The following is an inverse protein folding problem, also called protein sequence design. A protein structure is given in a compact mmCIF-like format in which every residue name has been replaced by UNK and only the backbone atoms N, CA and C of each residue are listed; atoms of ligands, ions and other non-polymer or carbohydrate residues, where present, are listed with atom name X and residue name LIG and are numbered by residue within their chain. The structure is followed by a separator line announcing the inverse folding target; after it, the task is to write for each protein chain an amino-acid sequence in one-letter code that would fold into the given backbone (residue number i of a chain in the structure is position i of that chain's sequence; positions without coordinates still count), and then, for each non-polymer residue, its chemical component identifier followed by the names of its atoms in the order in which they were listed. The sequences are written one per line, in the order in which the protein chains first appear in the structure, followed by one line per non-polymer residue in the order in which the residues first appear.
data_IF_383378302579
#
_entry.id   IF_383378302579
#
_cell.length_a   1.000
_cell.length_b   1.000
_cell.length_c   1.000
_cell.angle_alpha   90.00
_cell.angle_beta   90.00
_cell.angle_gamma   90.00
#
_symmetry.space_group_name_H-M   'P 1'
#
loop_
_entity.id
_entity.type
_entity.pdbx_description
1 polymer ?
#
# COMPACT_ATOMS: atom_id res chain seq x y z
N UNK A 1 0.60 -11.39 -30.25
CA UNK A 1 0.13 -11.06 -28.84
C UNK A 1 1.08 -10.99 -28.01
N UNK A 2 1.46 -9.77 -27.61
CA UNK A 2 2.70 -9.22 -26.07
C UNK A 2 1.95 -10.05 -24.94
N UNK A 3 2.65 -10.79 -24.89
CA UNK A 3 2.36 -11.18 -23.11
C UNK A 3 2.87 -9.95 -22.13
N UNK A 4 2.12 -8.91 -21.24
CA UNK A 4 2.57 -8.29 -19.96
C UNK A 4 3.31 -8.91 -19.26
N UNK A 5 4.94 -8.84 -19.54
CA UNK A 5 5.99 -9.12 -18.43
C UNK A 5 5.34 -9.07 -17.21
N UNK A 6 6.05 -9.37 -16.02
CA UNK A 6 5.36 -9.29 -14.69
C UNK A 6 6.13 -8.00 -14.56
N UNK A 7 5.44 -7.16 -13.71
CA UNK A 7 6.03 -5.52 -13.87
C UNK A 7 7.09 -5.58 -12.11
N UNK A 8 8.05 -5.52 -13.01
CA UNK A 8 9.39 -5.78 -11.53
C UNK A 8 8.98 -4.43 -10.59
N UNK A 9 8.55 -4.76 -9.38
CA UNK A 9 8.14 -3.89 -8.63
C UNK A 9 9.60 -3.31 -8.01
N UNK A 10 9.77 -2.15 -9.01
CA UNK A 10 11.11 -1.02 -8.41
C UNK A 10 10.45 -0.65 -7.34
N UNK A 11 10.78 -0.82 -6.34
CA UNK A 11 10.70 0.08 -5.24
C UNK A 11 11.93 0.92 -5.51
N UNK A 12 11.71 2.33 -5.33
CA UNK A 12 12.58 3.04 -5.63
C UNK A 12 12.83 3.80 -4.43
N UNK A 13 14.23 2.57 -4.17
CA UNK A 13 14.84 3.30 -3.03
C UNK A 13 15.57 4.59 -3.13
N UNK A 14 14.97 5.56 -3.25
CA UNK A 14 15.41 6.95 -3.17
C UNK A 14 15.86 7.64 -1.80
N UNK A 15 17.30 7.31 -1.98
CA UNK A 15 18.18 7.05 -0.64
C UNK A 15 18.18 8.16 0.05
N UNK A 16 17.48 9.63 -0.40
CA UNK A 16 17.41 11.20 0.28
C UNK A 16 16.38 11.59 0.86
N UNK A 17 16.28 10.68 1.80
CA UNK A 17 15.82 11.69 3.90
C UNK A 17 14.16 11.33 3.15
N UNK A 18 13.70 10.63 2.23
CA UNK A 18 12.23 10.75 1.75
C UNK A 18 11.83 8.64 2.34
N UNK A 19 11.15 8.49 3.28
CA UNK A 19 10.89 6.93 3.57
C UNK A 19 10.40 6.48 2.03
N UNK A 20 10.39 5.08 1.85
CA UNK A 20 9.83 4.43 1.13
C UNK A 20 8.62 4.22 0.46
N UNK A 21 8.67 4.49 -0.76
CA UNK A 21 7.39 4.81 -2.09
C UNK A 21 6.86 3.43 -2.12
N UNK A 22 5.85 3.36 -1.77
CA UNK A 22 4.86 2.07 -2.25
C UNK A 22 3.67 2.38 -3.24
N UNK A 23 3.25 1.81 -3.96
CA UNK A 23 2.21 1.54 -4.85
C UNK A 23 1.19 1.72 -4.31
N UNK A 24 -0.43 2.56 -4.33
CA UNK A 24 -1.36 2.34 -3.67
C UNK A 24 -2.20 0.88 -3.92
N UNK A 25 -1.92 -0.31 -4.64
CA UNK A 25 -2.26 -1.50 -4.96
C UNK A 25 -1.70 -2.52 -4.48
N UNK A 26 -0.50 -1.95 -3.66
CA UNK A 26 -0.09 -3.25 -2.72
C UNK A 26 -0.81 -3.27 -1.57
N UNK A 27 -1.43 -4.25 -0.88
CA UNK A 27 -1.53 -5.08 0.11
C UNK A 27 -0.68 -3.83 1.42
N UNK A 28 -1.49 -4.27 2.67
CA UNK A 28 -1.32 -3.63 3.87
C UNK A 28 0.38 -4.55 4.74
N UNK A 29 0.26 -5.87 4.29
CA UNK A 29 1.59 -6.58 4.50
C UNK A 29 2.33 -6.52 3.58
N UNK A 30 2.56 -6.33 2.10
CA UNK A 30 3.67 -5.61 1.51
C UNK A 30 4.01 -4.40 2.20
N UNK A 31 3.19 -3.08 2.21
CA UNK A 31 3.68 -2.43 3.18
C UNK A 31 3.91 -2.45 4.33
N UNK A 32 3.99 -3.72 5.37
CA UNK A 32 4.31 -4.03 6.50
C UNK A 32 5.71 -4.06 6.32
N UNK A 33 5.86 -5.86 5.66
CA UNK A 33 7.37 -5.99 4.78
C UNK A 33 7.99 -5.07 4.53
N UNK A 34 8.08 -4.13 3.52
CA UNK A 34 8.71 -3.31 3.07
C UNK A 34 9.05 -1.92 3.89
N UNK A 35 8.22 -1.86 5.27
CA UNK A 35 8.50 -1.40 6.19
C UNK A 35 9.20 -1.73 7.26
N UNK A 36 9.53 -3.40 7.37
CA UNK A 36 10.47 -4.34 8.34
C UNK A 36 11.60 -4.18 7.70
N UNK A 37 11.81 -4.77 6.09
CA UNK A 37 12.97 -4.44 5.56
C UNK A 37 13.84 -2.89 5.44
N UNK A 38 13.14 -1.82 5.04
CA UNK A 38 13.86 -0.77 5.30
C UNK A 38 14.32 -0.09 6.82
N UNK A 39 13.33 -0.81 7.84
CA UNK A 39 13.53 -0.10 9.13
C UNK A 39 12.96 1.29 9.28
N UNK A 40 11.88 1.62 8.55
CA UNK A 40 11.05 3.05 8.62
C UNK A 40 10.32 3.02 9.66
N UNK A 41 9.50 3.52 9.93
CA UNK A 41 8.25 3.61 10.77
C UNK A 41 6.70 4.42 9.87
N UNK A 42 7.28 4.72 8.67
CA UNK A 42 6.34 5.57 7.71
C UNK A 42 6.54 5.46 6.44
N UNK A 43 5.75 5.18 5.74
CA UNK A 43 5.83 4.80 3.96
C UNK A 43 4.97 5.97 3.45
N UNK A 44 5.78 6.49 2.19
CA UNK A 44 4.54 7.69 1.05
C UNK A 44 3.70 6.24 0.29
N UNK A 45 2.76 6.77 0.12
CA UNK A 45 1.53 5.91 -0.77
C UNK A 45 1.82 6.80 -1.98
N UNK A 46 2.55 6.35 -3.27
CA UNK A 46 2.33 6.88 -4.89
C UNK A 46 0.93 6.42 -5.17
N UNK A 47 0.46 7.48 -6.11
CA UNK A 47 -0.67 6.36 -6.51
C UNK A 47 -0.15 6.18 -8.46
N UNK A 48 -1.07 5.38 -8.86
CA UNK A 48 -0.72 4.85 -10.54
C UNK A 48 0.19 6.49 -11.05
N UNK A 49 -0.20 7.33 -11.08
CA UNK A 49 0.16 8.85 -11.15
C UNK A 49 1.60 9.45 -10.90
N UNK A 50 2.70 8.30 -9.78
CA UNK A 50 3.70 8.43 -9.23
C UNK A 50 3.47 9.86 -8.40
N UNK A 51 2.18 10.46 -8.23
CA UNK A 51 2.24 11.22 -6.63
C UNK A 51 1.49 10.50 -5.68
N UNK A 52 2.99 11.25 -4.81
CA UNK A 52 2.56 11.16 -3.10
C UNK A 52 1.14 11.79 -3.10
N UNK A 53 -0.31 10.50 -2.62
CA UNK A 53 -1.23 10.58 -2.20
C UNK A 53 -1.27 10.85 -0.78
N UNK A 54 -0.57 9.78 -0.14
CA UNK A 54 -0.67 9.89 1.50
C UNK A 54 0.53 8.81 2.04
N UNK A 55 0.68 9.46 3.51
CA UNK A 55 1.54 8.88 4.16
C UNK A 55 1.04 7.99 5.41
N UNK A 56 1.61 6.72 5.35
CA UNK A 56 0.78 5.99 6.18
C UNK A 56 1.96 5.47 7.29
N UNK A 57 1.67 5.23 8.79
CA UNK A 57 2.75 4.94 9.61
C UNK A 57 2.39 3.42 10.18
N UNK A 58 3.69 3.00 10.07
CA UNK A 58 3.71 1.37 10.55
C UNK A 58 2.82 0.86 12.01
N UNK A 59 2.13 2.26 12.79
CA UNK A 59 1.40 1.71 13.75
C UNK A 59 0.04 1.71 13.15
N UNK A 60 -0.31 2.49 12.12
CA UNK A 60 -2.43 2.79 11.81
C UNK A 60 -2.17 0.75 10.97
N UNK A 61 -0.81 0.98 9.86
CA UNK A 61 -0.87 -0.81 9.79
C UNK A 61 -1.21 -1.69 10.63
N UNK A 62 -0.59 -1.95 11.64
CA UNK A 62 -0.40 -2.73 12.82
C UNK A 62 -1.66 -2.55 13.14
N UNK A 63 -2.09 -1.43 13.42
CA UNK A 63 -3.72 -1.54 14.25
C UNK A 63 -4.53 -1.78 13.41
N UNK A 64 -4.13 -1.56 12.27
CA UNK A 64 -5.75 -2.44 11.19
C UNK A 64 -5.61 -3.85 11.34
N UNK A 65 -4.07 -4.24 10.93
CA UNK A 65 -3.89 -5.72 10.44
C UNK A 65 -4.79 -6.36 12.10
N UNK A 66 -4.66 -6.06 13.41
CA UNK A 66 -4.94 -6.49 14.49
C UNK A 66 -6.97 -6.16 14.42
N UNK A 67 -7.46 -5.33 13.65
CA UNK A 67 -8.79 -5.16 13.41
C UNK A 67 -9.63 -6.48 12.66
N UNK A 68 -10.30 -6.98 13.31
CA UNK A 68 -11.15 -8.40 12.52
C UNK A 68 -12.04 -7.74 11.45
N UNK A 69 -12.36 -6.00 11.23
CA UNK A 69 -12.32 -5.94 9.91
C UNK A 69 -11.38 -5.91 8.97
N UNK A 70 -10.34 -5.97 9.16
CA UNK A 70 -9.33 -6.07 7.76
C UNK A 70 -9.39 -7.51 7.23
N UNK A 71 -9.02 -7.66 6.30
CA UNK A 71 -9.14 -8.44 5.29
C UNK A 71 -8.04 -8.27 4.24
N UNK A 72 -7.13 -9.53 4.62
CA UNK A 72 -5.90 -9.91 3.73
C UNK A 72 -5.53 -8.72 1.92
N UNK A 73 -7.03 -8.85 1.36
CA UNK A 73 -7.31 -8.02 0.49
C UNK A 73 -6.92 -6.80 0.70
N UNK A 74 -7.11 -6.26 1.46
CA UNK A 74 -7.09 -4.70 1.88
C UNK A 74 -5.93 -4.32 1.32
N UNK A 75 -6.08 -3.17 -0.17
CA UNK A 75 -5.15 -2.78 -0.36
C UNK A 75 -4.85 -1.44 -0.27
N UNK A 76 -4.30 -0.55 -0.18
CA UNK A 76 -3.52 0.76 0.46
C UNK A 76 -4.66 1.42 -0.05
N UNK A 77 -4.89 1.79 -1.47
CA UNK A 77 -6.21 3.08 -2.15
C UNK A 77 -7.61 1.97 -1.16
N UNK A 78 -7.65 1.19 -0.80
CA UNK A 78 -9.16 1.14 0.00
C UNK A 78 -9.30 1.96 1.35
N UNK A 79 -7.86 1.96 1.77
CA UNK A 79 -7.78 2.30 3.29
C UNK A 79 -7.49 3.98 3.07
N UNK A 80 -6.88 4.51 1.94
CA UNK A 80 -7.12 5.92 1.63
C UNK A 80 -8.44 6.54 1.05
N UNK A 81 -9.07 6.10 0.44
CA UNK A 81 -10.53 5.83 -0.11
C UNK A 81 -11.41 5.19 0.82
N UNK A 82 -11.50 5.30 2.08
CA UNK A 82 -11.76 5.15 2.98
C UNK A 82 -13.23 4.54 2.89
N UNK A 83 -13.43 3.53 2.05
CA UNK A 83 -15.02 3.36 1.72
C UNK A 83 -14.53 1.88 1.95
N UNK A 84 -14.90 0.68 2.53
CA UNK A 84 -15.45 -0.65 2.47
C UNK A 84 -16.18 -0.51 1.26
N UNK A 85 -15.50 -1.08 -0.04
CA UNK A 85 -15.87 -1.37 -1.44
C UNK A 85 -17.31 -2.13 -1.57
N UNK A 86 -18.52 -1.61 -1.48
CA UNK A 86 -19.88 -1.69 -1.32
C UNK A 86 -19.77 -3.29 -2.80
N UNK A 87 -19.45 -4.32 -1.73
CA UNK A 87 -20.00 -5.14 -3.15
C UNK A 87 -21.56 -4.84 -3.57
N UNK A 88 -21.60 -4.10 -5.02
CA UNK A 88 -22.92 -3.68 -5.58
C UNK A 88 -23.02 -5.18 -5.95
N UNK A 89 -23.80 -6.16 -5.50
CA UNK A 89 -24.89 -7.49 -6.26
C UNK A 89 -25.68 -6.90 -6.29
N UNK A 90 -25.53 -6.44 -7.70
CA UNK A 90 -26.46 -5.56 -8.36
C UNK A 90 -27.88 -7.22 -9.02
N UNK A 91 -28.79 -7.26 -8.29
CA UNK A 91 -29.87 -7.98 -8.70
C UNK A 91 -30.30 -8.07 -10.10
#
# INVERSE_FOLDING_TARGET
MPHPAPAIMTATADFEGHGPRVDDDMTVEVALAVMASARVEYLTVCDGDNRSTARITQARLAGLRDSSTYTDRIRLRDLLDGSPHSPAFSC
#
